data_IF_728852287357
#
_entry.id   IF_728852287357
#
_cell.length_a   1.000
_cell.length_b   1.000
_cell.length_c   1.000
_cell.angle_alpha   90.00
_cell.angle_beta   90.00
_cell.angle_gamma   90.00
#
_symmetry.space_group_name_H-M   'P 1'
#
loop_
_entity.id
_entity.type
_entity.pdbx_description
1 polymer ?
#
# COMPACT_ATOMS: atom_id res chain seq x y z
N UNK A 1 -22.20 18.77 21.83
CA UNK A 1 -22.90 18.85 20.79
C UNK A 1 -22.37 18.31 19.73
N UNK A 2 -22.26 17.13 19.30
CA UNK A 2 -21.84 15.84 18.68
C UNK A 2 -22.37 15.95 17.45
N UNK A 3 -22.03 16.50 16.27
CA UNK A 3 -22.23 16.82 14.71
C UNK A 3 -21.74 15.88 14.26
N UNK A 4 -22.91 14.65 14.07
CA UNK A 4 -22.63 13.86 13.08
C UNK A 4 -22.90 14.56 11.38
N UNK A 5 -21.07 14.34 10.73
CA UNK A 5 -21.01 14.67 9.71
C UNK A 5 -22.15 13.61 8.58
N UNK A 6 -22.63 14.08 7.54
CA UNK A 6 -23.04 12.62 6.56
C UNK A 6 -22.02 12.03 5.59
N UNK A 7 -21.41 10.79 5.59
CA UNK A 7 -21.36 10.26 4.77
C UNK A 7 -21.56 10.44 3.60
N UNK A 8 -21.09 10.87 2.26
CA UNK A 8 -21.88 11.34 0.92
C UNK A 8 -21.06 10.62 0.12
N UNK A 9 -19.73 10.31 0.59
CA UNK A 9 -18.90 9.27 -0.55
C UNK A 9 -18.48 7.55 -0.50
N UNK A 10 -18.88 7.22 0.65
CA UNK A 10 -18.91 5.77 1.16
C UNK A 10 -20.37 5.17 0.38
N UNK A 11 -21.08 5.78 -0.36
CA UNK A 11 -22.33 4.93 -0.63
C UNK A 11 -22.07 5.22 -2.51
N UNK A 12 -21.70 5.31 -3.22
CA UNK A 12 -20.94 5.34 -3.87
C UNK A 12 -20.03 3.97 -4.94
N UNK A 13 -19.22 3.32 -3.86
CA UNK A 13 -18.27 2.35 -3.91
C UNK A 13 -18.82 0.98 -3.34
N UNK A 14 -20.00 0.69 -2.67
CA UNK A 14 -20.32 -0.66 -2.44
C UNK A 14 -21.48 -0.72 -3.51
N UNK A 15 -21.62 -0.03 -4.52
CA UNK A 15 -22.33 0.07 -5.58
C UNK A 15 -21.59 -0.48 -7.18
N UNK A 16 -20.41 -0.30 -7.09
CA UNK A 16 -18.98 -0.96 -8.49
C UNK A 16 -18.75 -2.16 -8.08
N UNK A 17 -19.11 -2.91 -7.11
CA UNK A 17 -18.80 -4.37 -7.04
C UNK A 17 -20.18 -4.81 -6.76
N UNK A 18 -20.74 -5.18 -7.61
CA UNK A 18 -22.60 -6.14 -7.00
C UNK A 18 -21.20 -7.82 -7.57
N UNK A 19 -21.10 -8.14 -6.45
CA UNK A 19 -20.61 -9.62 -6.07
C UNK A 19 -22.09 -9.90 -5.92
N UNK A 20 -22.84 -10.66 -6.57
CA UNK A 20 -23.68 -11.94 -6.17
C UNK A 20 -23.57 -12.35 -4.99
N UNK A 21 -24.53 -12.09 -4.40
CA UNK A 21 -24.41 -12.48 -2.65
C UNK A 21 -24.56 -14.20 -3.04
N UNK A 22 -24.66 -14.53 -3.88
CA UNK A 22 -24.72 -16.21 -3.71
C UNK A 22 -23.10 -16.72 -3.97
N UNK A 23 -22.02 -16.09 -3.83
CA UNK A 23 -20.61 -16.72 -3.76
C UNK A 23 -19.50 -16.40 -3.54
N UNK A 24 -19.33 -15.82 -2.00
CA UNK A 24 -18.31 -14.71 -1.42
C UNK A 24 -18.26 -16.20 0.22
N UNK A 25 -17.38 -16.65 0.13
CA UNK A 25 -16.46 -16.95 1.24
C UNK A 25 -16.20 -16.26 2.31
N UNK A 26 -17.35 -15.93 2.31
CA UNK A 26 -16.92 -15.00 4.64
C UNK A 26 -16.44 -16.10 5.41
N UNK A 27 -15.05 -15.73 5.48
CA UNK A 27 -14.17 -16.11 6.42
C UNK A 27 -14.38 -15.58 7.54
N UNK A 28 -15.28 -16.15 8.55
CA UNK A 28 -15.46 -15.56 9.83
C UNK A 28 -14.86 -15.92 10.99
N UNK A 29 -13.27 -14.80 11.13
CA UNK A 29 -13.00 -14.78 12.50
C UNK A 29 -13.70 -14.19 13.15
N UNK A 30 -14.06 -14.85 14.66
CA UNK A 30 -14.81 -14.67 15.92
C UNK A 30 -13.40 -14.03 16.71
N UNK A 31 -13.38 -12.58 16.74
CA UNK A 31 -12.99 -12.13 17.87
C UNK A 31 -13.76 -12.05 18.93
N UNK A 32 -13.27 -12.72 20.39
CA UNK A 32 -13.80 -12.17 21.48
C UNK A 32 -13.45 -11.70 22.49
N UNK A 33 -13.43 -10.15 22.83
CA UNK A 33 -13.07 -9.74 23.19
C UNK A 33 -14.04 -8.63 24.61
N UNK A 34 -13.43 -8.92 25.90
CA UNK A 34 -14.38 -8.60 26.87
C UNK A 34 -13.43 -7.13 27.53
N UNK A 35 -14.39 -6.12 27.25
CA UNK A 35 -14.10 -4.73 27.97
C UNK A 35 -15.35 -4.77 29.15
N UNK A 36 -15.03 -4.58 30.26
CA UNK A 36 -15.73 -4.37 31.65
C UNK A 36 -16.76 -5.38 31.79
N UNK A 37 -16.24 -6.59 31.82
CA UNK A 37 -16.95 -7.74 31.82
C UNK A 37 -18.05 -7.61 31.08
N UNK A 38 -18.18 -7.37 30.10
CA UNK A 38 -19.23 -7.61 29.16
C UNK A 38 -18.56 -8.75 28.03
N UNK A 39 -18.81 -9.81 27.58
CA UNK A 39 -17.97 -10.26 26.37
C UNK A 39 -18.98 -9.31 24.69
N UNK A 40 -17.87 -8.73 23.90
CA UNK A 40 -18.75 -8.49 23.06
C UNK A 40 -17.48 -9.18 21.81
N UNK A 41 -18.85 -10.07 20.87
CA UNK A 41 -18.06 -10.88 19.91
C UNK A 41 -18.41 -10.32 18.87
N UNK A 42 -17.33 -9.62 17.99
CA UNK A 42 -17.39 -9.33 16.84
C UNK A 42 -17.07 -10.07 15.36
N UNK A 43 -17.84 -10.52 14.69
CA UNK A 43 -17.56 -11.00 13.38
C UNK A 43 -16.80 -9.63 12.83
N UNK A 44 -15.73 -10.45 11.97
CA UNK A 44 -14.85 -9.46 10.93
C UNK A 44 -15.40 -10.19 9.80
N UNK A 45 -16.03 -9.68 8.67
CA UNK A 45 -16.28 -10.51 7.46
C UNK A 45 -15.09 -10.07 6.49
N UNK A 46 -13.93 -11.17 6.26
CA UNK A 46 -12.83 -11.10 5.14
C UNK A 46 -13.62 -11.32 3.70
N UNK A 47 -13.75 -9.84 3.16
CA UNK A 47 -14.29 -10.42 1.57
C UNK A 47 -12.91 -11.06 0.90
N UNK A 48 -12.69 -12.04 1.06
CA UNK A 48 -11.64 -13.14 -0.20
C UNK A 48 -12.31 -13.21 -1.46
N UNK A 49 -11.72 -12.85 -2.58
CA UNK A 49 -12.62 -13.36 -3.69
C UNK A 49 -12.34 -14.50 -3.78
N UNK A 50 -13.62 -15.72 -4.27
CA UNK A 50 -13.53 -17.25 -4.44
C UNK A 50 -12.85 -17.16 -5.76
N UNK A 51 -11.39 -17.43 -5.70
CA UNK A 51 -11.13 -17.90 -7.13
C UNK A 51 -11.28 -19.17 -7.50
N UNK A 52 -11.60 -19.51 -8.78
CA UNK A 52 -11.55 -20.60 -9.15
C UNK A 52 -9.99 -20.74 -9.24
N UNK A 53 -9.71 -22.49 -9.48
CA UNK A 53 -8.31 -22.80 -9.85
C UNK A 53 -8.27 -23.33 -11.31
N UNK A 54 -7.43 -22.55 -12.67
CA UNK A 54 -7.68 -23.67 -13.62
C UNK A 54 -6.52 -23.85 -13.83
N UNK A 55 -6.26 -24.65 -14.55
CA UNK A 55 -4.99 -25.65 -14.74
C UNK A 55 -3.80 -24.52 -15.09
N UNK A 56 -2.94 -24.88 -15.02
CA UNK A 56 -1.00 -24.24 -15.55
C UNK A 56 -1.07 -23.71 -16.92
N UNK A 57 -1.37 -23.32 -16.82
CA UNK A 57 -1.21 -21.77 -18.15
C UNK A 57 0.23 -21.21 -18.12
N UNK A 58 1.17 -21.70 -19.03
CA UNK A 58 2.67 -20.69 -18.29
C UNK A 58 2.19 -19.54 -18.83
N UNK A 59 2.05 -18.57 -18.16
CA UNK A 59 2.54 -17.22 -18.50
C UNK A 59 4.17 -16.34 -17.92
N UNK A 60 4.84 -15.69 -18.80
CA UNK A 60 5.90 -15.13 -18.31
C UNK A 60 6.02 -14.88 -16.99
N UNK A 61 6.85 -15.95 -16.03
CA UNK A 61 7.24 -15.36 -14.77
C UNK A 61 7.85 -14.31 -14.68
N UNK A 62 7.50 -13.93 -13.54
CA UNK A 62 7.99 -12.47 -13.14
C UNK A 62 9.61 -12.49 -13.08
N UNK A 63 11.02 -12.18 -13.52
CA UNK A 63 12.35 -12.11 -13.52
C UNK A 63 12.66 -12.00 -12.22
N UNK A 64 13.71 -12.88 -12.00
CA UNK A 64 14.30 -12.10 -10.58
C UNK A 64 14.37 -10.82 -10.37
N UNK A 65 14.95 -9.57 -11.19
CA UNK A 65 15.17 -8.16 -10.81
C UNK A 65 14.17 -8.07 -10.18
N UNK A 66 12.36 -7.93 -10.71
CA UNK A 66 10.98 -7.75 -10.34
C UNK A 66 10.86 -8.46 -9.15
N UNK A 67 11.18 -9.58 -8.64
CA UNK A 67 11.59 -10.28 -7.50
C UNK A 67 12.12 -9.68 -6.77
N UNK A 68 13.02 -9.54 -6.67
CA UNK A 68 14.36 -8.56 -5.96
C UNK A 68 13.81 -7.38 -5.79
N UNK A 69 13.31 -6.35 -6.11
CA UNK A 69 12.53 -5.32 -6.15
C UNK A 69 11.26 -5.40 -5.14
N UNK A 70 10.74 -6.40 -5.35
CA UNK A 70 9.39 -6.91 -4.63
C UNK A 70 9.91 -7.28 -3.15
N UNK A 71 11.10 -8.20 -2.68
CA UNK A 71 11.30 -8.26 -1.60
C UNK A 71 12.14 -7.26 -1.12
N UNK A 72 12.60 -5.92 -1.85
CA UNK A 72 12.66 -5.04 -0.96
C UNK A 72 11.93 -4.14 -0.68
N UNK A 73 10.29 -4.35 -1.44
CA UNK A 73 9.59 -3.35 -0.92
C UNK A 73 8.89 -3.92 0.33
N UNK A 74 8.88 -5.37 0.54
CA UNK A 74 8.75 -6.15 1.86
C UNK A 74 9.98 -6.06 2.65
N UNK A 75 10.78 -5.49 2.57
CA UNK A 75 12.29 -5.28 3.68
C UNK A 75 11.80 -4.18 4.05
N UNK A 76 11.65 -3.20 3.19
CA UNK A 76 11.30 -1.70 3.69
C UNK A 76 9.91 -1.59 4.42
N UNK A 77 8.76 -2.06 3.97
CA UNK A 77 7.30 -1.77 4.49
C UNK A 77 6.94 -2.84 5.70
N UNK A 78 7.16 -4.25 5.23
CA UNK A 78 6.57 -5.51 5.73
C UNK A 78 7.00 -6.34 6.54
N UNK A 79 8.62 -6.37 6.44
CA UNK A 79 9.18 -7.21 7.69
C UNK A 79 10.23 -6.76 8.68
N UNK A 80 9.60 -7.20 9.20
CA UNK A 80 10.59 -7.14 10.82
C UNK A 80 11.76 -8.27 11.24
N UNK A 81 12.44 -7.82 11.98
CA UNK A 81 13.44 -8.46 12.83
C UNK A 81 12.65 -9.62 13.62
N UNK A 82 11.68 -9.86 14.75
CA UNK A 82 11.12 -10.88 14.95
C UNK A 82 10.27 -12.09 13.94
N UNK A 83 10.15 -11.03 12.37
CA UNK A 83 9.72 -12.29 11.54
C UNK A 83 10.41 -12.99 11.00
N UNK A 84 11.41 -12.81 10.82
CA UNK A 84 12.70 -13.43 10.18
C UNK A 84 13.15 -14.56 11.86
N UNK A 85 13.31 -13.95 12.77
CA UNK A 85 14.18 -14.51 14.05
C UNK A 85 14.23 -15.87 14.60
N UNK A 86 13.46 -16.51 14.05
CA UNK A 86 12.88 -17.92 14.45
C UNK A 86 13.11 -18.77 13.88
N UNK A 87 13.32 -18.42 12.37
CA UNK A 87 13.54 -19.87 11.67
C UNK A 87 15.10 -19.12 11.01
N UNK A 88 16.14 -18.16 10.94
CA UNK A 88 17.08 -17.39 10.16
C UNK A 88 18.09 -18.60 9.87
N UNK A 89 18.55 -18.88 11.34
CA UNK A 89 19.47 -19.58 11.46
C UNK A 89 19.29 -21.17 10.75
N UNK A 90 17.90 -21.45 10.24
CA UNK A 90 17.78 -22.65 9.66
C UNK A 90 17.60 -22.68 8.10
N UNK A 91 17.85 -21.37 7.80
CA UNK A 91 17.63 -21.18 6.43
C UNK A 91 18.56 -20.97 5.62
N UNK A 92 18.92 -21.52 4.51
CA UNK A 92 19.96 -21.27 2.98
C UNK A 92 19.06 -20.87 2.38
N UNK A 93 18.47 -21.29 2.11
CA UNK A 93 17.41 -20.86 0.41
C UNK A 93 16.28 -19.94 0.73
N UNK A 94 15.99 -18.81 -0.13
CA UNK A 94 14.67 -18.36 -0.17
C UNK A 94 13.87 -18.81 -1.42
N UNK A 95 12.34 -19.40 -0.83
CA UNK A 95 11.81 -19.67 -1.77
C UNK A 95 10.76 -18.86 -1.81
N UNK A 96 10.38 -18.57 -3.31
CA UNK A 96 9.11 -17.66 -2.96
C UNK A 96 8.45 -18.72 -4.19
N UNK A 97 7.43 -18.52 -4.31
CA UNK A 97 6.00 -19.08 -4.93
C UNK A 97 5.44 -17.95 -5.96
N UNK A 98 4.72 -18.07 -7.27
CA UNK A 98 4.22 -17.36 -7.91
C UNK A 98 2.75 -18.39 -8.61
N UNK A 99 1.66 -17.37 -8.66
CA UNK A 99 0.68 -17.90 -9.19
C UNK A 99 0.10 -17.12 -9.37
N UNK A 100 -0.73 -17.18 -10.86
CA UNK A 100 -1.87 -16.48 -11.62
C UNK A 100 -3.03 -16.45 -11.06
N UNK A 101 -3.75 -15.23 -10.95
CA UNK A 101 -5.05 -15.55 -10.49
C UNK A 101 -6.10 -15.11 -11.41
N UNK A 102 -7.15 -15.55 -11.59
CA UNK A 102 -8.06 -15.48 -12.40
C UNK A 102 -9.57 -14.63 -11.65
N UNK A 103 -9.90 -13.74 -10.96
CA UNK A 103 -11.08 -13.91 -10.42
C UNK A 103 -12.26 -13.20 -11.51
N UNK A 104 -13.01 -12.95 -11.20
CA UNK A 104 -13.81 -12.71 -11.75
C UNK A 104 -14.30 -10.89 -12.29
N UNK A 105 -13.90 -10.60 -13.52
CA UNK A 105 -14.08 -9.45 -13.63
C UNK A 105 -14.89 -8.50 -14.62
N UNK A 106 -15.38 -7.48 -14.45
CA UNK A 106 -16.34 -7.04 -16.04
C UNK A 106 -15.15 -6.90 -17.43
N UNK A 107 -16.35 -6.76 -18.55
CA UNK A 107 -16.16 -7.19 -19.66
C UNK A 107 -15.35 -6.13 -20.37
N UNK A 108 -15.16 -5.38 -19.51
CA UNK A 108 -13.92 -4.13 -20.58
C UNK A 108 -12.57 -4.07 -19.26
N UNK A 109 -12.70 -4.96 -18.30
CA UNK A 109 -11.53 -5.18 -17.19
C UNK A 109 -10.54 -6.24 -17.70
N UNK A 110 -9.47 -6.34 -18.76
CA UNK A 110 -8.74 -7.25 -19.49
C UNK A 110 -7.50 -7.12 -18.07
N UNK A 111 -7.20 -6.88 -16.81
CA UNK A 111 -6.27 -6.61 -15.72
C UNK A 111 -5.97 -7.93 -15.19
N UNK A 112 -4.72 -8.06 -15.44
CA UNK A 112 -4.31 -9.43 -14.82
C UNK A 112 -3.60 -9.53 -13.22
N UNK A 113 -3.67 -10.55 -13.02
CA UNK A 113 -3.88 -10.86 -11.11
C UNK A 113 -2.63 -11.76 -10.61
N UNK A 114 -1.90 -11.61 -9.80
CA UNK A 114 -1.64 -13.04 -9.02
C UNK A 114 -1.68 -12.43 -7.84
N UNK A 115 -0.29 -13.67 -7.47
CA UNK A 115 0.03 -13.92 -5.81
C UNK A 115 1.29 -14.03 -5.97
N UNK A 116 2.45 -13.50 -5.40
CA UNK A 116 3.34 -14.03 -4.57
C UNK A 116 3.43 -14.61 -3.28
N UNK A 117 4.08 -15.89 -2.93
CA UNK A 117 3.75 -16.99 -1.31
C UNK A 117 5.36 -16.36 -1.25
N UNK A 118 5.70 -15.58 0.05
CA UNK A 118 7.27 -15.55 0.46
C UNK A 118 7.12 -16.22 1.80
N UNK A 119 7.39 -17.43 2.55
CA UNK A 119 7.54 -18.72 3.22
C UNK A 119 8.38 -17.96 4.22
N UNK A 120 9.40 -17.17 3.62
CA UNK A 120 10.33 -16.59 4.84
C UNK A 120 9.63 -15.90 5.77
N UNK A 121 9.13 -14.75 5.10
CA UNK A 121 8.46 -13.55 6.10
C UNK A 121 6.95 -14.01 6.05
N UNK A 122 6.57 -14.96 5.62
CA UNK A 122 5.47 -15.54 6.25
C UNK A 122 4.28 -14.60 5.27
N UNK A 123 4.28 -14.56 4.17
CA UNK A 123 3.56 -13.04 3.41
C UNK A 123 3.45 -13.87 2.21
N UNK A 124 1.89 -13.50 1.94
CA UNK A 124 0.77 -13.31 0.74
C UNK A 124 0.96 -11.71 0.28
N UNK A 125 1.65 -12.02 -1.03
CA UNK A 125 1.27 -10.53 -1.48
C UNK A 125 0.30 -10.70 -2.87
N UNK A 126 -0.44 -10.53 -2.97
CA UNK A 126 -1.65 -9.78 -4.32
C UNK A 126 -0.84 -8.72 -5.12
N UNK A 127 -0.82 -9.04 -6.38
CA UNK A 127 -0.98 -8.53 -7.21
C UNK A 127 -1.64 -8.00 -8.49
N UNK A 128 -1.42 -6.58 -9.36
CA UNK A 128 -2.63 -6.52 -9.89
C UNK A 128 -1.85 -5.36 -11.16
N UNK A 129 -1.56 -6.46 -12.63
CA UNK A 129 -1.66 -5.28 -13.74
C UNK A 129 -2.50 -4.77 -14.29
N UNK A 130 -3.31 -3.75 -14.21
CA UNK A 130 -4.18 -2.78 -14.48
C UNK A 130 -3.99 -2.73 -16.11
N UNK A 131 -5.18 -3.04 -16.65
CA UNK A 131 -5.52 -2.99 -18.47
C UNK A 131 -7.14 -2.58 -18.28
N UNK A 132 -8.04 -1.65 -17.83
CA UNK A 132 -9.25 -1.51 -17.66
C UNK A 132 -9.52 -0.11 -18.24
N UNK A 133 -10.62 -0.10 -18.82
CA UNK A 133 -11.30 1.63 -19.13
C UNK A 133 -12.70 1.86 -17.99
N UNK A 134 -12.20 3.22 -17.30
CA UNK A 134 -13.33 3.80 -17.03
C UNK A 134 -14.73 4.92 -17.55
N UNK A 135 -15.47 4.07 -18.10
CA UNK A 135 -16.52 4.49 -19.13
C UNK A 135 -16.74 6.09 -18.84
N UNK A 136 -17.52 5.74 -17.42
CA UNK A 136 -17.85 7.45 -16.91
C UNK A 136 -17.10 8.69 -17.37
N UNK A 137 -15.84 8.22 -17.32
CA UNK A 137 -14.65 9.32 -17.40
C UNK A 137 -13.72 8.88 -18.63
N UNK A 138 -14.12 8.06 -19.31
CA UNK A 138 -13.42 8.26 -20.65
C UNK A 138 -11.59 7.70 -20.35
N UNK A 139 -11.58 7.11 -19.27
CA UNK A 139 -9.80 7.28 -19.15
C UNK A 139 -9.51 5.54 -19.22
N UNK A 140 -8.68 5.03 -19.83
CA UNK A 140 -7.60 3.82 -20.07
C UNK A 140 -6.70 3.88 -18.53
N UNK A 141 -6.59 3.13 -17.78
CA UNK A 141 -6.00 2.70 -16.99
C UNK A 141 -4.83 1.62 -16.68
N UNK A 142 -3.86 1.47 -17.01
CA UNK A 142 -2.85 0.73 -17.37
C UNK A 142 -1.21 0.65 -17.18
N UNK A 143 -0.99 -0.01 -16.74
CA UNK A 143 0.45 -0.44 -16.25
C UNK A 143 1.03 -1.66 -17.03
N UNK A 144 2.57 -0.82 -17.20
CA UNK A 144 3.02 -2.28 -17.43
C UNK A 144 3.59 -3.09 -17.13
N UNK A 145 3.42 -3.27 -15.76
CA UNK A 145 4.03 -4.21 -14.87
C UNK A 145 2.95 -4.67 -14.13
N UNK A 146 2.90 -5.88 -13.13
CA UNK A 146 2.51 -6.18 -11.97
C UNK A 146 2.98 -5.01 -10.62
N UNK A 147 1.58 -4.54 -10.22
CA UNK A 147 2.21 -3.82 -8.69
C UNK A 147 1.04 -4.48 -7.44
N UNK A 148 2.13 -4.24 -6.92
CA UNK A 148 1.43 -4.66 -5.16
C UNK A 148 0.08 -4.07 -5.10
N UNK A 149 -1.33 -4.66 -5.01
CA UNK A 149 -2.13 -4.21 -4.18
C UNK A 149 -2.41 -4.19 -2.96
N UNK A 150 -1.84 -5.81 -2.59
CA UNK A 150 -1.95 -6.49 -0.82
C UNK A 150 -0.74 -7.05 -0.35
N UNK A 151 -0.66 -6.93 0.54
CA UNK A 151 0.24 -7.82 1.31
C UNK A 151 -0.22 -8.04 2.78
N UNK A 152 -0.32 -9.57 3.15
CA UNK A 152 -1.01 -10.03 4.23
C UNK A 152 0.32 -10.96 4.92
N UNK A 153 0.52 -10.42 6.00
CA UNK A 153 1.17 -11.49 7.24
C UNK A 153 0.08 -12.50 7.53
N UNK A 154 0.75 -14.02 7.28
CA UNK A 154 0.07 -14.89 7.28
C UNK A 154 0.46 -16.00 9.01
N UNK A 155 0.01 -15.65 10.64
CA UNK A 155 0.28 -16.46 11.40
C UNK A 155 0.37 -18.08 11.37
N UNK A 156 -0.52 -18.35 10.78
CA UNK A 156 -0.53 -19.62 10.13
C UNK A 156 -0.45 -19.90 8.88
N UNK A 157 0.69 -19.50 8.21
CA UNK A 157 1.12 -19.74 7.09
C UNK A 157 1.28 -21.31 6.21
N UNK A 158 0.58 -21.73 6.01
CA UNK A 158 0.30 -22.86 5.29
C UNK A 158 -0.03 -22.57 3.36
N UNK A 159 1.26 -23.46 2.74
CA UNK A 159 0.97 -23.07 1.30
C UNK A 159 1.35 -24.39 0.50
N UNK A 160 1.04 -24.46 -0.46
CA UNK A 160 1.64 -26.03 -1.42
C UNK A 160 2.30 -25.32 -2.25
N UNK A 161 3.48 -25.85 -2.49
CA UNK A 161 4.69 -25.80 -3.69
C UNK A 161 4.10 -26.08 -4.99
N UNK A 162 3.09 -26.92 -4.87
CA UNK A 162 2.85 -27.38 -6.41
C UNK A 162 1.95 -26.29 -7.05
N UNK A 163 1.13 -26.10 -6.73
CA UNK A 163 0.37 -25.06 -7.05
C UNK A 163 0.86 -23.87 -7.61
N UNK A 164 2.09 -23.18 -7.32
CA UNK A 164 2.61 -22.11 -7.94
C UNK A 164 3.85 -22.64 -8.78
N UNK A 165 4.41 -21.82 -9.54
CA UNK A 165 5.76 -21.76 -10.00
C UNK A 165 6.71 -20.90 -8.69
N UNK A 166 7.95 -22.31 -8.71
CA UNK A 166 8.61 -21.59 -7.36
C UNK A 166 10.30 -21.57 -7.86
N UNK A 167 10.57 -19.96 -7.57
CA UNK A 167 11.87 -19.78 -8.31
C UNK A 167 12.70 -19.95 -6.14
N UNK A 168 13.80 -20.37 -6.83
CA UNK A 168 14.76 -20.41 -5.36
C UNK A 168 16.24 -19.58 -5.41
N UNK A 169 16.36 -18.97 -4.45
CA UNK A 169 17.62 -18.04 -4.57
C UNK A 169 18.28 -18.26 -2.86
N UNK A 170 19.48 -18.15 -3.07
CA UNK A 170 20.58 -18.27 -2.22
C UNK A 170 19.98 -17.56 -1.40
N UNK A 171 20.05 -17.34 0.40
CA UNK A 171 20.00 -16.76 1.13
C UNK A 171 21.44 -15.48 1.64
N UNK A 172 22.28 -16.13 0.90
CA UNK A 172 23.18 -14.67 1.05
C UNK A 172 22.83 -14.01 -0.22
N UNK A 173 22.84 -14.41 -1.70
CA UNK A 173 22.18 -13.66 -2.29
C UNK A 173 21.37 -12.57 -2.17
N UNK A 174 20.58 -13.06 -1.84
CA UNK A 174 19.22 -12.14 -1.28
C UNK A 174 19.40 -11.26 -0.80
N UNK A 175 19.86 -11.22 0.74
CA UNK A 175 20.47 -10.02 1.60
C UNK A 175 21.69 -9.70 0.94
N UNK A 176 22.95 -10.01 0.44
CA UNK A 176 23.93 -9.53 -0.14
C UNK A 176 23.43 -8.36 -1.00
N UNK A 177 22.43 -8.67 -1.96
CA UNK A 177 21.48 -7.74 -3.13
C UNK A 177 20.90 -6.72 -1.95
N UNK A 178 19.74 -7.03 -1.04
CA UNK A 178 19.08 -5.95 -0.61
C UNK A 178 20.12 -5.32 0.31
N UNK A 179 21.37 -5.63 0.84
CA UNK A 179 21.96 -4.63 1.63
C UNK A 179 22.66 -3.64 0.28
N UNK A 180 23.33 -4.15 -0.44
CA UNK A 180 23.78 -3.10 -2.03
C UNK A 180 22.60 -2.52 -2.18
N UNK A 181 21.35 -2.29 -2.13
CA UNK A 181 20.05 -1.92 -2.85
C UNK A 181 19.30 -0.96 -1.85
N UNK A 182 19.75 -1.38 -0.39
CA UNK A 182 18.82 -0.89 0.53
C UNK A 182 18.63 0.61 0.73
N UNK A 183 19.80 1.10 -0.24
CA UNK A 183 19.99 3.18 -0.08
C UNK A 183 19.49 3.02 -1.73
N UNK A 184 18.95 2.21 -2.22
CA UNK A 184 18.44 3.00 -3.58
C UNK A 184 16.89 3.61 -3.56
N UNK A 185 17.22 4.99 -4.01
CA UNK A 185 15.59 5.63 -4.08
C UNK A 185 15.63 6.23 -5.50
N UNK A 186 13.98 5.64 -5.69
CA UNK A 186 13.67 6.72 -6.71
C UNK A 186 12.88 7.28 -6.37
N UNK A 187 13.15 9.05 -6.66
CA UNK A 187 12.12 9.99 -6.41
C UNK A 187 11.25 10.11 -7.38
N UNK A 188 10.04 10.57 -6.76
CA UNK A 188 9.36 11.51 -8.37
C UNK A 188 10.45 12.78 -9.06
N UNK A 189 9.83 12.75 -10.03
CA UNK A 189 10.58 14.16 -10.80
C UNK A 189 10.09 15.59 -10.57
N UNK A 190 10.62 16.42 -10.96
CA UNK A 190 10.54 17.73 -10.41
C UNK A 190 8.69 18.33 -11.04
N UNK A 191 8.38 17.70 -11.93
CA UNK A 191 7.38 18.45 -12.52
C UNK A 191 6.17 17.56 -11.44
N UNK A 192 6.10 16.44 -10.76
CA UNK A 192 5.35 15.28 -9.83
C UNK A 192 5.42 15.88 -8.48
N UNK A 193 6.59 16.39 -8.06
CA UNK A 193 6.63 16.54 -6.73
C UNK A 193 5.94 18.26 -7.02
N UNK A 194 5.81 19.12 -7.92
CA UNK A 194 4.78 20.32 -7.75
C UNK A 194 3.36 19.90 -8.16
N UNK A 195 3.02 18.57 -8.29
CA UNK A 195 1.58 17.94 -8.11
C UNK A 195 1.24 17.75 -6.94
N UNK A 196 2.05 16.63 -6.33
CA UNK A 196 2.36 15.85 -4.49
C UNK A 196 1.72 17.15 -3.92
N UNK A 197 2.79 18.45 -4.30
CA UNK A 197 2.97 19.50 -3.57
C UNK A 197 1.67 20.20 -2.87
N UNK A 198 0.80 20.61 -4.65
CA UNK A 198 -0.51 21.34 -4.96
C UNK A 198 -1.88 20.65 -4.42
N UNK A 199 -1.61 19.06 -4.15
CA UNK A 199 -2.41 17.95 -3.74
C UNK A 199 -2.55 18.45 -2.29
N UNK A 200 -1.46 18.05 -1.62
CA UNK A 200 -0.93 18.24 -0.14
C UNK A 200 -2.11 19.09 0.32
N UNK A 201 -1.22 20.69 -0.27
CA UNK A 201 -1.55 22.07 -0.01
C UNK A 201 -3.27 22.15 -0.37
N UNK A 202 -4.15 21.24 -1.04
CA UNK A 202 -5.40 21.69 -1.24
C UNK A 202 -6.07 20.74 -0.14
N UNK A 203 -5.71 19.25 -0.09
CA UNK A 203 -6.00 18.55 1.01
C UNK A 203 -6.01 19.25 2.26
N UNK A 204 -5.17 19.60 2.95
CA UNK A 204 -4.74 20.10 4.01
C UNK A 204 -5.37 20.97 4.49
N UNK A 205 -5.42 22.34 3.16
CA UNK A 205 -6.39 23.02 3.38
C UNK A 205 -7.65 22.85 3.54
N UNK A 206 -8.64 21.73 2.98
CA UNK A 206 -9.93 21.58 3.09
C UNK A 206 -10.15 20.93 4.56
N UNK A 207 -9.59 19.94 4.78
CA UNK A 207 -9.70 19.03 6.24
C UNK A 207 -8.96 19.94 7.40
N UNK A 208 -7.93 20.14 7.66
CA UNK A 208 -7.22 21.28 8.85
C UNK A 208 -6.63 22.47 8.43
N UNK A 209 -7.32 23.37 7.85
CA UNK A 209 -6.96 25.06 7.49
C UNK A 209 -6.27 25.38 9.07
N UNK A 210 -6.46 24.78 10.04
CA UNK A 210 -5.43 25.14 11.42
C UNK A 210 -4.32 25.21 11.48
N UNK A 211 -3.66 23.92 10.83
CA UNK A 211 -2.82 23.59 10.64
C UNK A 211 -1.82 23.87 9.65
N UNK A 212 -2.02 24.60 9.05
CA UNK A 212 -1.08 25.27 7.69
C UNK A 212 -1.08 26.67 8.34
N UNK A 213 0.24 27.47 8.46
CA UNK A 213 0.22 28.75 8.77
C UNK A 213 1.04 29.31 7.03
N UNK A 214 0.38 29.79 6.52
CA UNK A 214 0.42 30.35 4.69
C UNK A 214 1.32 30.84 4.64
N UNK A 215 2.19 31.42 6.04
CA UNK A 215 2.98 32.60 5.55
C UNK A 215 4.89 31.84 6.15
N UNK A 216 4.80 30.50 6.74
CA UNK A 216 5.65 30.15 7.19
C UNK A 216 5.95 28.61 6.18
N UNK A 217 7.19 28.65 5.96
CA UNK A 217 8.09 27.36 4.97
C UNK A 217 7.13 25.63 5.87
N UNK A 218 6.91 25.40 4.95
CA UNK A 218 6.22 23.66 5.53
C UNK A 218 8.06 22.73 5.51
N UNK A 219 7.94 22.04 6.21
CA UNK A 219 8.74 20.82 5.69
C UNK A 219 8.25 19.22 5.82
N UNK A 220 8.57 18.95 4.80
CA UNK A 220 7.73 17.46 4.20
C UNK A 220 9.28 16.42 4.36
N UNK A 221 9.24 15.04 4.36
CA UNK A 221 9.88 13.94 4.04
C UNK A 221 9.17 12.98 3.45
N UNK A 222 9.62 13.06 2.19
CA UNK A 222 9.06 11.96 1.10
C UNK A 222 9.99 10.74 1.61
N UNK A 223 8.82 9.80 1.27
CA UNK A 223 9.89 8.43 1.60
C UNK A 223 10.04 7.92 -0.07
N UNK A 224 10.94 7.28 -0.55
CA UNK A 224 11.32 6.63 -2.04
C UNK A 224 10.07 6.37 -2.45
N UNK A 225 9.78 6.34 -3.85
CA UNK A 225 8.67 5.20 -4.84
C UNK A 225 9.71 4.18 -4.64
N UNK A 226 8.45 2.98 -4.66
CA UNK A 226 8.66 1.58 -5.02
C UNK A 226 8.33 1.33 -6.75
N UNK A 227 8.75 1.28 -7.21
CA UNK A 227 8.81 0.21 -8.65
C UNK A 227 7.70 -0.88 -8.98
N UNK A 228 7.37 -1.38 -7.63
CA UNK A 228 5.97 -2.42 -7.59
C UNK A 228 5.22 -2.02 -6.88
N UNK A 229 4.80 -0.66 -6.66
CA UNK A 229 3.41 -0.35 -6.38
C UNK A 229 2.88 1.46 -6.72
N UNK A 230 2.20 1.40 -6.71
CA UNK A 230 1.45 3.22 -6.97
C UNK A 230 1.49 3.64 -6.02
N UNK A 231 2.26 3.74 -5.07
CA UNK A 231 1.85 4.34 -3.86
C UNK A 231 3.08 5.47 -2.98
N UNK A 232 2.89 6.78 -2.81
CA UNK A 232 3.54 7.40 -2.11
C UNK A 232 3.76 8.02 -0.93
N UNK A 233 4.45 7.91 0.22
CA UNK A 233 4.39 8.39 1.52
C UNK A 233 5.16 9.30 1.87
N UNK A 234 4.60 10.59 2.57
CA UNK A 234 5.15 11.82 3.16
C UNK A 234 4.67 11.78 4.48
N UNK A 235 5.94 12.12 5.00
CA UNK A 235 5.92 12.80 6.37
C UNK A 235 6.17 14.34 6.67
N UNK A 236 4.82 15.00 7.17
CA UNK A 236 4.48 16.60 7.37
C UNK A 236 5.11 16.89 8.51
N UNK A 237 6.34 17.05 8.79
CA UNK A 237 7.30 17.45 10.14
C UNK A 237 6.44 18.26 10.78
N UNK A 238 5.89 19.36 9.77
CA UNK A 238 4.83 20.68 10.66
C UNK A 238 3.94 20.29 11.57
N UNK A 239 3.06 19.45 10.39
CA UNK A 239 1.75 19.32 10.86
C UNK A 239 1.63 18.10 11.99
N UNK A 240 2.54 17.06 12.09
CA UNK A 240 2.55 16.23 12.70
C UNK A 240 1.69 14.67 11.75
N UNK A 241 1.14 15.17 10.84
CA UNK A 241 0.67 13.94 9.85
C UNK A 241 1.48 13.12 8.52
N UNK A 242 0.70 12.26 8.74
CA UNK A 242 1.38 11.28 7.29
C UNK A 242 0.62 11.74 6.44
N UNK A 243 0.58 12.18 5.08
CA UNK A 243 0.07 11.84 3.48
C UNK A 243 0.32 10.43 3.33
N UNK A 244 -0.54 9.79 2.65
CA UNK A 244 -0.27 8.74 1.61
C UNK A 244 -1.19 8.91 0.03
N UNK A 245 -0.12 8.79 -0.48
CA UNK A 245 -1.11 9.02 -2.11
C UNK A 245 -1.03 7.23 -2.84
N UNK A 246 -2.22 7.01 -3.11
CA UNK A 246 -2.71 5.54 -4.08
C UNK A 246 -3.18 6.29 -5.27
N UNK A 247 -2.84 5.23 -6.47
CA UNK A 247 -3.23 5.26 -7.75
C UNK A 247 -3.11 4.20 -7.81
N UNK A 248 -4.34 3.91 -8.86
CA UNK A 248 -4.17 2.52 -9.41
C UNK A 248 -3.19 2.60 -10.96
N UNK A 249 -3.20 3.36 -11.22
CA UNK A 249 -2.61 4.29 -12.72
C UNK A 249 -0.78 4.08 -12.11
N UNK A 250 -0.12 4.12 -13.28
CA UNK A 250 1.59 4.63 -12.52
C UNK A 250 1.99 5.87 -12.30
N UNK A 251 2.06 5.74 -11.03
CA UNK A 251 2.37 7.37 -10.80
C UNK A 251 3.80 7.88 -10.97
N UNK A 252 4.68 7.23 -11.87
CA UNK A 252 5.42 7.86 -12.78
C UNK A 252 4.60 8.47 -14.21
N UNK A 253 3.51 8.43 -14.48
CA UNK A 253 2.97 9.30 -15.66
C UNK A 253 2.50 10.33 -14.83
N UNK A 254 3.07 11.56 -15.29
CA UNK A 254 2.48 12.64 -15.17
C UNK A 254 0.70 12.75 -15.85
N UNK A 255 0.32 12.05 -16.40
CA UNK A 255 -1.25 12.28 -16.97
C UNK A 255 -1.97 11.42 -15.89
N UNK A 256 -1.38 10.35 -15.48
CA UNK A 256 -1.99 9.76 -14.08
C UNK A 256 -2.43 10.76 -13.18
N UNK A 257 -1.44 11.87 -12.81
CA UNK A 257 -1.15 12.79 -11.71
C UNK A 257 -2.68 13.84 -12.18
N UNK A 258 -3.37 14.28 -13.34
CA UNK A 258 -4.20 15.30 -14.18
C UNK A 258 -5.78 14.19 -14.01
N UNK A 259 -5.44 13.15 -13.81
CA UNK A 259 -6.32 12.52 -13.45
C UNK A 259 -6.89 12.40 -12.16
N UNK A 260 -8.19 12.34 -11.83
CA UNK A 260 -9.08 12.20 -10.16
C UNK A 260 -8.80 11.02 -9.22
N UNK A 261 -7.71 10.09 -10.47
CA UNK A 261 -7.72 9.17 -9.89
C UNK A 261 -6.91 8.56 -8.83
N UNK A 262 -6.36 9.28 -8.47
CA UNK A 262 -5.13 9.33 -6.91
C UNK A 262 -6.26 9.51 -5.78
N UNK A 263 -5.93 8.90 -4.87
CA UNK A 263 -6.19 9.04 -3.46
C UNK A 263 -5.54 9.57 -2.49
N UNK A 264 -5.59 10.81 -2.24
CA UNK A 264 -5.01 11.47 -0.78
C UNK A 264 -5.79 11.21 0.44
N UNK A 265 -5.06 9.93 1.45
CA UNK A 265 -5.29 10.10 3.06
C UNK A 265 -4.06 11.14 3.65
N UNK A 266 -4.96 11.89 4.64
CA UNK A 266 -4.14 12.67 5.39
C UNK A 266 -4.45 11.83 7.39
N UNK A 267 -3.42 10.97 7.70
CA UNK A 267 -3.10 10.54 9.03
C UNK A 267 -2.83 11.68 9.99
N UNK A 268 -3.41 11.97 11.31
CA UNK A 268 -3.01 12.54 12.17
C UNK A 268 -2.23 11.18 13.62
N UNK A 269 -0.88 11.72 13.24
CA UNK A 269 0.13 11.53 14.34
C UNK A 269 -0.17 11.02 15.78
N UNK A 270 -0.89 11.94 16.22
CA UNK A 270 -1.70 11.99 17.39
C UNK A 270 -3.15 11.42 17.73
N UNK A 271 -3.50 11.53 16.82
CA UNK A 271 -5.29 10.97 16.80
C UNK A 271 -5.48 9.51 15.98
N UNK A 272 -4.63 9.07 15.34
CA UNK A 272 -5.05 8.22 14.67
C UNK A 272 -4.44 7.11 14.57
N UNK A 273 -3.28 7.28 15.46
CA UNK A 273 -2.13 6.12 16.00
C UNK A 273 -2.26 5.31 17.02
N UNK A 274 -2.90 3.78 16.57
CA UNK A 274 -3.24 2.69 17.81
C UNK A 274 -1.98 2.05 18.18
N UNK A 275 -2.34 1.40 19.55
CA UNK A 275 -1.32 -0.04 19.71
C UNK A 275 -1.51 -1.15 18.65
N UNK A 276 -2.97 -1.35 18.63
CA UNK A 276 -3.27 -2.65 17.80
C UNK A 276 -4.12 -2.37 17.10
N UNK A 277 -4.83 -2.77 16.12
CA UNK A 277 -6.04 -2.45 15.57
C UNK A 277 -7.41 -3.35 16.23
N UNK A 278 -7.12 -3.91 17.18
CA UNK A 278 -7.99 -4.47 17.97
C UNK A 278 -8.50 -3.55 18.93
N UNK A 279 -7.70 -2.42 19.23
CA UNK A 279 -8.47 -1.08 20.04
C UNK A 279 -9.57 -0.49 19.28
N UNK A 280 -9.85 -0.53 17.57
CA UNK A 280 -10.54 -0.07 16.73
C UNK A 280 -11.06 -0.71 15.28
N UNK A 281 -11.65 -2.46 16.12
CA UNK A 281 -11.72 -3.28 14.76
C UNK A 281 -12.56 -2.53 14.08
N UNK A 282 -12.44 -3.38 12.27
CA UNK A 282 -13.14 -2.90 11.56
C UNK A 282 -12.97 -0.93 11.06
N UNK A 283 -12.38 -0.26 11.69
CA UNK A 283 -12.25 0.81 11.48
C UNK A 283 -10.69 0.84 10.16
N UNK A 284 -10.73 1.55 9.28
CA UNK A 284 -9.83 1.91 8.07
C UNK A 284 -9.24 3.07 8.96
N UNK A 285 -9.72 3.55 9.42
CA UNK A 285 -9.13 5.46 10.06
C UNK A 285 -7.68 5.09 10.96
N UNK A 286 -7.46 4.22 11.36
CA UNK A 286 -6.39 4.56 12.10
C UNK A 286 -5.39 3.25 11.35
N UNK A 287 -3.90 3.63 12.28
CA UNK A 287 -2.78 2.89 11.68
C UNK A 287 -2.48 2.27 13.06
N UNK A 288 -1.54 1.09 13.06
CA UNK A 288 -0.87 0.47 13.96
C UNK A 288 0.59 1.67 14.09
N UNK A 289 0.78 1.58 15.29
CA UNK A 289 1.84 2.58 16.17
C UNK A 289 3.35 2.05 15.53
N UNK A 290 3.02 0.41 14.75
CA UNK A 290 4.51 -0.30 14.17
C UNK A 290 4.70 0.22 12.88
N UNK A 291 3.34 0.29 12.31
CA UNK A 291 2.68 0.69 10.64
C UNK A 291 3.60 2.47 10.64
N UNK A 292 2.75 3.07 11.41
CA UNK A 292 3.74 4.72 11.63
C UNK A 292 4.88 4.82 11.80
N UNK A 293 5.93 4.06 12.53
CA UNK A 293 6.94 3.74 12.89
C UNK A 293 8.23 3.28 11.29
N UNK A 294 7.51 2.68 10.67
CA UNK A 294 8.16 2.15 9.15
C UNK A 294 7.51 2.94 8.25
N UNK A 295 6.50 3.79 8.26
CA UNK A 295 6.58 4.77 7.25
C UNK A 295 7.49 6.25 7.43
N UNK A 296 7.47 6.41 8.84
CA UNK A 296 8.84 7.32 9.63
C UNK A 296 9.84 7.20 9.19
N UNK A 297 10.43 6.00 9.05
CA UNK A 297 11.46 5.12 8.94
C UNK A 297 12.25 5.50 7.35
N UNK A 298 10.73 5.50 6.82
CA UNK A 298 11.26 5.39 5.39
C UNK A 298 10.78 6.92 4.86
N UNK A 299 10.03 7.90 5.16
CA UNK A 299 10.57 9.21 5.02
C UNK A 299 11.24 10.11 5.71
N UNK A 300 11.79 9.26 6.84
CA UNK A 300 12.78 10.51 7.59
C UNK A 300 14.49 9.99 6.97
N UNK A 301 14.57 8.79 6.97
CA UNK A 301 15.98 8.09 6.85
C UNK A 301 16.57 7.78 5.65
N UNK A 302 15.39 7.05 5.07
CA UNK A 302 15.24 6.60 3.49
C UNK A 302 15.55 7.84 3.04
N UNK A 303 14.17 8.48 3.08
CA UNK A 303 13.50 9.67 2.23
C UNK A 303 14.73 10.78 2.07
N UNK A 304 13.92 12.21 1.49
CA UNK A 304 14.47 13.08 1.60
C UNK A 304 13.74 14.41 1.76
N UNK A 305 14.07 15.09 2.31
CA UNK A 305 13.81 16.39 3.52
C UNK A 305 13.26 17.92 1.74
N UNK A 306 12.23 17.86 1.94
CA UNK A 306 11.41 19.00 0.76
C UNK A 306 11.13 20.39 2.03
N UNK A 307 11.49 20.96 1.34
CA UNK A 307 10.84 22.52 2.11
C UNK A 307 10.13 23.23 1.96
N UNK A 308 9.06 23.02 1.12
CA UNK A 308 7.81 23.61 0.91
C UNK A 308 7.70 25.16 1.20
N UNK A 309 8.12 25.98 0.14
CA UNK A 309 7.68 27.66 0.42
C UNK A 309 6.11 27.71 0.77
N UNK A 310 6.24 29.17 1.78
CA UNK A 310 4.98 29.66 1.98
C UNK A 310 3.30 29.48 0.75
N UNK A 311 2.67 29.71 0.84
CA UNK A 311 1.87 29.30 0.26
C UNK A 311 1.59 30.54 -0.78
N UNK A 312 1.97 31.60 -0.26
CA UNK A 312 1.69 33.29 -0.64
C UNK A 312 3.04 33.74 -1.63
N UNK A 313 4.29 32.78 -1.41
CA UNK A 313 5.26 32.91 -1.87
C UNK A 313 4.70 31.99 -3.13
N UNK A 314 5.41 34.08 -4.79
CA UNK A 314 4.64 33.50 -5.88
C UNK A 314 6.07 32.47 -7.00
N UNK A 315 6.78 32.08 -5.58
CA UNK A 315 7.78 31.28 -6.00
C UNK A 315 7.41 29.72 -5.99
N UNK A 316 7.88 28.63 -7.18
CA UNK A 316 7.68 27.64 -6.79
C UNK A 316 8.50 26.88 -6.90
N UNK A 317 9.88 26.73 -6.49
CA UNK A 317 10.94 26.40 -6.64
C UNK A 317 11.21 25.45 -5.21
N UNK A 318 11.12 24.08 -5.06
CA UNK A 318 11.26 23.54 -4.71
C UNK A 318 12.63 22.59 -4.17
N UNK A 319 12.80 23.49 -2.82
CA UNK A 319 14.60 23.00 -2.34
C UNK A 319 14.45 21.38 -1.90
N UNK A 320 15.39 20.63 -2.77
CA UNK A 320 15.66 19.21 -2.14
C UNK A 320 17.02 19.37 -1.21
N UNK A 321 17.11 19.15 -0.13
CA UNK A 321 18.21 19.13 1.19
C UNK A 321 18.63 17.63 1.17
#
# INVERSE_FOLDING_TARGET
MIHFRPIHCLALWLSFCVLSADEVLIREETATVSVDGKTVVETIEEVVPVVETPAKTPVAEPDRDYLFSLLRYLYRWHIDAPMLAEDFDAIDDVVIGYRELFPKTDASDHSRFAEVMVPLARTRVLLKQADYEIEELGLEVKNQRFNVVNVSYERDFVWDPELYSVQVYTLEEVFDWLHETRNDRLFPGQELLALIRKEVQEEVNAERPDLMDPSAPQIVYLAPASEVINEVWIYWESGHHLVHFTSDDDLADIDTWKSELHRVELIDLEEDVVVSALEKPGSNAYITKDWAGRVLFNCIVLGVKLVLPPANSGSQQVIIQ
#
